data_IF_728345447472
#
_entry.id   IF_728345447472
#
_cell.length_a   1.000
_cell.length_b   1.000
_cell.length_c   1.000
_cell.angle_alpha   90.00
_cell.angle_beta   90.00
_cell.angle_gamma   90.00
#
_symmetry.space_group_name_H-M   'P 1'
#
loop_
_entity.id
_entity.type
_entity.pdbx_description
1 polymer ?
#
# COMPACT_ATOMS: atom_id res chain seq x y z
N UNK A 1 -37.98 -37.62 -14.16
CA UNK A 1 -37.75 -36.85 -13.12
C UNK A 1 -36.34 -36.62 -12.29
N UNK A 2 -35.42 -37.38 -13.04
CA UNK A 2 -34.26 -37.42 -12.38
C UNK A 2 -33.00 -36.81 -12.87
N UNK A 3 -33.04 -36.23 -14.30
CA UNK A 3 -31.78 -35.49 -14.60
C UNK A 3 -31.79 -34.06 -13.90
N UNK A 4 -32.61 -33.27 -13.66
CA UNK A 4 -32.78 -32.36 -12.85
C UNK A 4 -31.90 -31.74 -11.51
N UNK A 5 -32.08 -33.28 -11.01
CA UNK A 5 -31.27 -32.92 -9.31
C UNK A 5 -29.79 -33.73 -9.72
N UNK A 6 -29.39 -33.88 -10.38
CA UNK A 6 -28.17 -34.46 -10.73
C UNK A 6 -27.51 -33.06 -11.14
N UNK A 7 -27.92 -32.24 -12.43
CA UNK A 7 -27.11 -31.10 -12.85
C UNK A 7 -27.35 -29.97 -11.68
N UNK A 8 -28.39 -30.08 -10.74
CA UNK A 8 -28.26 -29.03 -9.24
C UNK A 8 -27.26 -29.47 -8.46
N UNK A 9 -26.80 -30.29 -8.03
CA UNK A 9 -26.03 -30.91 -7.35
C UNK A 9 -24.72 -30.63 -7.65
N UNK A 10 -24.17 -31.01 -8.87
CA UNK A 10 -23.19 -30.72 -9.62
C UNK A 10 -23.11 -28.70 -9.30
N UNK A 11 -23.76 -28.50 -9.81
CA UNK A 11 -23.96 -26.47 -9.66
C UNK A 11 -23.86 -26.21 -8.17
N UNK A 12 -24.11 -26.65 -7.14
CA UNK A 12 -24.00 -26.38 -5.64
C UNK A 12 -22.79 -26.56 -4.98
N UNK A 13 -22.10 -28.02 -5.92
CA UNK A 13 -20.59 -28.27 -5.73
C UNK A 13 -19.63 -27.22 -6.30
N UNK A 14 -19.86 -26.81 -6.98
CA UNK A 14 -19.15 -26.06 -7.91
C UNK A 14 -18.76 -24.87 -7.18
N UNK A 15 -20.35 -24.19 -6.88
CA UNK A 15 -19.96 -22.81 -5.52
C UNK A 15 -19.50 -23.39 -4.48
N UNK A 16 -19.32 -24.45 -3.77
CA UNK A 16 -18.77 -24.72 -2.58
C UNK A 16 -17.07 -24.39 -2.87
N UNK A 17 -16.83 -25.38 -3.92
CA UNK A 17 -15.36 -25.47 -4.57
C UNK A 17 -14.38 -23.92 -4.31
N UNK A 18 -15.16 -23.30 -5.00
CA UNK A 18 -14.70 -21.63 -5.68
C UNK A 18 -14.49 -20.71 -4.04
N UNK A 19 -15.54 -21.19 -3.49
CA UNK A 19 -15.85 -20.16 -2.00
C UNK A 19 -14.41 -20.52 -1.20
N UNK A 20 -13.99 -21.92 -0.95
CA UNK A 20 -13.01 -21.96 -0.21
C UNK A 20 -11.43 -22.14 -0.92
N UNK A 21 -11.38 -21.77 -2.06
CA UNK A 21 -10.10 -21.27 -2.86
C UNK A 21 -9.47 -19.80 -2.45
N UNK A 22 -10.84 -18.53 -2.69
CA UNK A 22 -10.66 -17.47 -2.18
C UNK A 22 -10.32 -17.06 -0.70
N UNK A 23 -10.99 -17.74 0.47
CA UNK A 23 -10.50 -17.74 1.26
C UNK A 23 -9.34 -18.24 2.03
N UNK A 24 -8.27 -19.03 1.46
CA UNK A 24 -7.15 -19.41 1.62
C UNK A 24 -6.14 -18.47 0.64
N UNK A 25 -6.44 -17.98 -0.32
CA UNK A 25 -5.29 -16.73 -0.56
C UNK A 25 -5.18 -15.66 0.41
N UNK A 26 -6.34 -15.41 0.82
CA UNK A 26 -6.59 -14.07 1.97
C UNK A 26 -5.50 -14.04 2.93
N UNK A 27 -6.00 -15.85 3.59
CA UNK A 27 -5.41 -16.52 4.49
C UNK A 27 -3.40 -16.45 4.69
N UNK A 28 -3.26 -16.69 3.48
CA UNK A 28 -1.97 -17.14 3.32
C UNK A 28 -0.49 -15.80 3.35
N UNK A 29 -1.42 -14.56 2.52
CA UNK A 29 -1.09 -13.59 2.66
C UNK A 29 -0.77 -13.01 4.54
N UNK A 30 -1.69 -12.61 4.72
CA UNK A 30 -2.03 -12.09 6.41
C UNK A 30 -1.09 -13.02 7.89
N UNK A 31 -0.55 -14.21 7.11
CA UNK A 31 0.18 -14.66 7.72
C UNK A 31 1.70 -14.91 7.65
N UNK A 32 1.91 -14.21 6.67
CA UNK A 32 3.52 -13.83 6.34
C UNK A 32 4.04 -12.22 6.67
N UNK A 33 2.94 -11.35 6.22
CA UNK A 33 2.85 -10.09 6.80
C UNK A 33 3.20 -10.22 8.70
N UNK A 34 2.44 -11.07 9.53
CA UNK A 34 2.38 -11.02 11.10
C UNK A 34 4.03 -11.40 11.35
N UNK A 35 4.48 -12.40 10.48
CA UNK A 35 5.94 -12.77 10.78
C UNK A 35 7.02 -12.18 11.01
N UNK A 36 6.81 -10.72 10.02
CA UNK A 36 7.63 -9.76 9.99
C UNK A 36 7.43 -8.64 10.87
N UNK A 37 6.26 -8.48 11.68
CA UNK A 37 6.11 -7.47 12.67
C UNK A 37 7.01 -7.80 14.24
N UNK A 38 7.68 -6.67 14.41
CA UNK A 38 8.19 -6.74 15.67
C UNK A 38 7.32 -6.06 16.62
N UNK A 39 7.65 -6.55 17.90
CA UNK A 39 6.86 -6.30 19.00
C UNK A 39 7.06 -4.44 19.38
N UNK A 40 5.62 -4.13 19.57
CA UNK A 40 5.49 -2.26 19.42
C UNK A 40 5.39 -1.81 18.53
N UNK A 41 5.51 -2.89 16.72
CA UNK A 41 5.21 -2.08 15.57
C UNK A 41 3.66 -2.26 15.04
N UNK A 42 3.04 -1.29 14.39
CA UNK A 42 1.90 -1.29 13.72
C UNK A 42 1.89 -1.53 12.51
N UNK A 43 0.81 -2.85 12.11
CA UNK A 43 1.33 -2.53 10.32
C UNK A 43 -0.04 -1.65 9.75
N UNK A 44 0.06 -0.65 8.90
CA UNK A 44 -0.64 0.20 8.20
C UNK A 44 -0.70 -0.04 6.85
N UNK A 45 -1.71 0.04 6.41
CA UNK A 45 -2.32 -0.08 5.10
C UNK A 45 -2.60 1.21 4.33
N UNK A 46 -1.91 1.71 3.17
CA UNK A 46 -1.25 3.07 2.30
C UNK A 46 -1.91 2.06 1.00
N UNK A 47 -2.86 3.30 0.71
CA UNK A 47 -2.84 3.08 -1.09
C UNK A 47 -2.31 4.40 -1.95
N UNK A 48 -2.00 3.75 -3.52
CA UNK A 48 -0.83 4.32 -3.73
C UNK A 48 -1.23 3.52 -5.05
N UNK A 49 -0.75 4.18 -6.12
CA UNK A 49 -1.20 3.56 -7.79
C UNK A 49 -0.33 2.23 -7.69
N UNK A 50 -0.85 1.33 -8.18
CA UNK A 50 -0.42 -0.01 -8.54
C UNK A 50 0.63 -0.33 -9.55
N UNK A 51 0.82 0.93 -10.28
CA UNK A 51 1.97 0.84 -10.44
C UNK A 51 3.75 0.89 -9.92
N UNK A 52 3.70 1.79 -9.41
CA UNK A 52 4.53 1.82 -7.70
C UNK A 52 4.83 0.43 -7.06
N UNK A 53 3.80 -0.49 -7.57
CA UNK A 53 3.77 -1.69 -6.58
C UNK A 53 4.48 -2.84 -7.42
N UNK A 54 4.47 -2.41 -8.29
CA UNK A 54 5.56 -3.65 -9.43
C UNK A 54 6.78 -4.16 -8.92
N UNK A 55 7.75 -3.24 -8.13
CA UNK A 55 8.92 -4.26 -7.77
C UNK A 55 9.11 -4.22 -6.13
N UNK A 56 7.47 -3.82 -5.84
CA UNK A 56 7.97 -3.53 -4.32
C UNK A 56 7.63 -5.37 -3.65
N UNK A 57 8.51 -5.60 -2.42
CA UNK A 57 8.28 -6.93 -1.96
C UNK A 57 8.58 -6.87 -0.61
N UNK A 58 7.91 -7.93 0.35
CA UNK A 58 7.83 -7.79 1.94
C UNK A 58 9.48 -8.18 1.62
N UNK A 59 9.93 -7.13 2.89
CA UNK A 59 10.70 -7.28 3.29
C UNK A 59 11.90 -5.90 2.71
N UNK A 60 11.23 -5.46 1.64
CA UNK A 60 12.01 -3.94 1.16
C UNK A 60 11.68 -3.16 2.32
N UNK A 61 12.64 -1.68 1.70
CA UNK A 61 12.10 -0.56 2.03
C UNK A 61 11.88 0.66 1.69
N UNK A 62 10.87 1.30 1.70
CA UNK A 62 10.79 2.51 1.18
C UNK A 62 10.41 4.28 2.02
N UNK A 63 10.20 4.94 1.25
CA UNK A 63 9.66 5.96 1.63
C UNK A 63 8.29 6.24 1.14
N UNK A 64 7.47 7.05 2.23
CA UNK A 64 6.38 7.49 1.46
C UNK A 64 6.59 8.92 1.43
N UNK A 65 5.90 9.65 0.53
CA UNK A 65 5.69 10.25 0.09
C UNK A 65 4.00 11.43 -0.04
N UNK A 66 3.54 12.20 0.56
CA UNK A 66 2.15 12.93 0.43
C UNK A 66 2.45 13.66 -0.69
N UNK A 67 1.80 13.77 -1.65
CA UNK A 67 1.15 14.96 -2.72
C UNK A 67 0.03 15.49 -2.58
N UNK A 68 0.26 16.87 -2.27
CA UNK A 68 -1.33 17.77 -1.55
C UNK A 68 -1.39 19.13 -2.44
N UNK A 69 -2.22 20.05 -2.67
CA UNK A 69 -2.81 20.93 -3.06
C UNK A 69 -2.82 21.74 -2.12
N UNK A 70 -1.76 22.73 -1.84
CA UNK A 70 -1.70 23.96 -1.56
C UNK A 70 -2.38 25.43 -1.72
N UNK A 71 -3.47 25.57 -0.90
CA UNK A 71 -3.73 27.21 -1.11
C UNK A 71 -3.54 28.43 -0.87
N UNK A 72 -2.43 29.02 -1.87
CA UNK A 72 -2.17 30.72 -1.70
C UNK A 72 -3.25 31.58 -1.94
N UNK A 73 -2.64 33.13 -1.51
CA UNK A 73 -3.40 34.29 -2.14
C UNK A 73 -3.77 34.38 -3.43
N UNK A 74 -2.42 34.08 -4.13
CA UNK A 74 -2.57 33.75 -5.68
C UNK A 74 -2.55 32.71 -6.65
N UNK A 75 -2.11 31.40 -6.30
CA UNK A 75 -2.81 29.86 -6.69
C UNK A 75 -3.18 28.96 -5.85
N UNK A 76 -3.46 28.28 -6.11
CA UNK A 76 -3.01 26.29 -6.03
C UNK A 76 -2.07 26.05 -6.40
N UNK A 77 -0.91 25.71 -5.37
CA UNK A 77 0.21 24.78 -5.92
C UNK A 77 0.81 23.25 -5.15
N UNK A 78 0.85 22.72 -6.29
CA UNK A 78 1.14 21.10 -5.58
C UNK A 78 1.92 21.36 -5.08
N UNK A 79 2.57 20.79 -3.89
CA UNK A 79 3.32 20.07 -3.17
C UNK A 79 3.98 18.91 -2.55
N UNK A 80 4.71 18.05 -2.52
CA UNK A 80 5.37 16.90 -2.23
C UNK A 80 5.95 17.02 -1.12
N UNK A 81 6.22 16.05 0.34
CA UNK A 81 6.58 15.83 1.39
C UNK A 81 7.02 14.14 1.47
N UNK A 82 8.15 14.43 1.89
CA UNK A 82 8.56 13.01 2.09
C UNK A 82 8.33 12.98 3.67
N UNK A 83 7.41 11.78 4.20
CA UNK A 83 6.64 12.21 5.70
C UNK A 83 7.26 10.74 6.41
N UNK A 84 7.54 10.10 5.97
CA UNK A 84 7.76 9.01 6.25
C UNK A 84 9.32 8.23 5.47
N UNK A 85 10.74 8.04 6.17
CA UNK A 85 11.66 7.30 5.73
C UNK A 85 12.30 5.87 6.16
N UNK A 86 12.68 5.17 5.03
CA UNK A 86 13.38 3.93 5.55
C UNK A 86 12.21 3.09 6.16
N UNK A 87 10.85 2.60 5.62
CA UNK A 87 9.76 1.99 6.57
C UNK A 87 10.03 0.59 5.72
N UNK A 88 9.77 -0.16 6.37
CA UNK A 88 9.55 -1.78 5.92
C UNK A 88 8.32 -2.32 5.52
N UNK A 89 8.46 -2.94 4.42
CA UNK A 89 6.82 -3.79 3.51
C UNK A 89 6.68 -4.51 4.80
N UNK A 90 5.46 -5.36 4.20
CA UNK A 90 4.53 -6.58 5.21
C UNK A 90 4.55 -6.63 4.44
N UNK A 91 4.16 -6.10 2.90
CA UNK A 91 3.54 -6.79 2.03
C UNK A 91 3.03 -6.05 0.88
N UNK A 92 1.97 -6.23 -0.05
CA UNK A 92 1.32 -5.48 -1.48
C UNK A 92 0.12 -5.95 -2.02
N UNK A 93 -0.74 -5.58 -1.81
CA UNK A 93 -1.80 -6.24 -2.57
C UNK A 93 -2.47 -5.14 -4.12
N UNK A 94 -1.67 -5.84 -5.17
CA UNK A 94 -2.43 -4.94 -6.39
C UNK A 94 -3.70 -5.87 -7.21
N UNK A 95 -4.47 -4.60 -7.78
CA UNK A 95 -5.81 -4.85 -8.75
C UNK A 95 -4.82 -5.56 -10.01
N UNK A 96 -4.18 -5.22 -10.39
CA UNK A 96 -3.81 -5.80 -12.06
C UNK A 96 -4.42 -4.77 -13.14
N UNK A 97 -4.77 -3.45 -12.80
CA UNK A 97 -5.78 -2.32 -13.44
C UNK A 97 -4.14 -1.33 -14.22
N UNK A 98 -4.30 -0.97 -15.18
CA UNK A 98 -2.68 -0.22 -15.04
C UNK A 98 -3.40 1.28 -14.30
N UNK A 99 -4.87 1.97 -14.20
CA UNK A 99 -4.74 3.05 -13.57
C UNK A 99 -5.45 2.93 -12.44
N UNK A 100 -5.24 1.44 -11.98
CA UNK A 100 -5.91 1.35 -10.11
C UNK A 100 -4.71 1.61 -9.14
N UNK A 101 -5.23 1.14 -8.34
CA UNK A 101 -4.93 1.21 -6.84
C UNK A 101 -4.43 0.37 -6.43
N UNK A 102 -3.53 0.41 -5.95
CA UNK A 102 -2.81 -0.81 -4.79
C UNK A 102 -2.37 -0.10 -3.89
N UNK A 103 -2.11 -1.15 -2.64
CA UNK A 103 -2.16 -1.42 -1.34
C UNK A 103 -0.59 -1.76 -0.92
N UNK A 104 0.10 -1.20 -0.17
CA UNK A 104 1.14 -0.99 0.64
C UNK A 104 0.91 -1.50 2.14
N UNK A 105 1.11 -2.56 2.96
CA UNK A 105 1.24 -2.93 4.34
C UNK A 105 2.73 -2.12 4.50
N UNK A 106 2.73 -1.44 5.48
CA UNK A 106 3.91 -0.80 6.31
C UNK A 106 4.21 -1.20 7.12
N UNK A 107 5.98 -1.65 8.53
CA UNK A 107 5.73 -2.01 9.22
C UNK A 107 6.13 -0.07 10.14
N UNK A 108 4.90 0.18 10.75
CA UNK A 108 5.43 1.77 11.59
C UNK A 108 5.54 1.17 13.23
N UNK A 109 5.91 2.50 13.72
CA UNK A 109 6.31 2.45 15.50
C UNK A 109 4.60 3.24 15.34
N UNK A 110 4.53 3.84 16.51
CA UNK A 110 2.95 3.83 16.79
C UNK A 110 2.59 5.02 16.29
N UNK A 111 3.83 6.37 16.60
CA UNK A 111 3.65 7.77 16.52
C UNK A 111 3.61 8.02 14.75
N UNK A 112 4.21 6.69 14.07
CA UNK A 112 4.24 7.04 12.94
C UNK A 112 2.76 6.69 11.94
N UNK A 113 2.45 5.24 12.39
CA UNK A 113 0.92 5.23 12.22
C UNK A 113 0.29 6.06 12.51
N UNK A 114 0.16 6.85 12.99
CA UNK A 114 -1.24 8.00 13.48
C UNK A 114 -0.76 9.01 11.93
N UNK A 115 0.51 9.64 12.00
CA UNK A 115 0.83 10.16 10.47
C UNK A 115 0.26 9.50 9.63
N UNK A 116 0.57 8.40 9.51
CA UNK A 116 0.34 7.53 7.59
C UNK A 116 -1.53 7.52 7.99
N UNK A 117 -1.89 7.19 8.87
CA UNK A 117 -3.54 7.82 9.31
C UNK A 117 -3.91 8.61 8.86
N UNK A 118 -3.30 9.59 8.81
CA UNK A 118 -3.84 11.09 8.27
C UNK A 118 -3.19 11.59 6.63
N UNK A 119 -2.17 10.77 6.35
CA UNK A 119 -1.55 11.64 5.18
C UNK A 119 -2.90 11.37 3.65
N UNK A 120 -3.72 9.71 3.85
CA UNK A 120 -4.12 10.00 2.95
C UNK A 120 -5.52 10.84 2.76
N UNK A 121 -5.93 12.11 3.99
CA UNK A 121 -6.61 12.71 4.23
C UNK A 121 -6.39 13.97 3.29
N UNK A 122 -4.67 14.07 3.22
CA UNK A 122 -4.21 15.42 2.95
C UNK A 122 -3.97 15.29 1.79
N UNK A 123 -3.49 14.35 0.94
CA UNK A 123 -3.20 13.81 -0.53
C UNK A 123 -3.20 12.60 -1.16
N UNK A 124 -2.38 12.63 -2.38
CA UNK A 124 -2.23 11.41 -2.90
C UNK A 124 -0.67 10.95 -2.14
N UNK A 125 -1.11 9.11 -2.00
CA UNK A 125 0.27 8.81 -1.60
C UNK A 125 1.07 8.25 -2.89
N UNK A 126 2.56 8.51 -2.58
CA UNK A 126 3.55 8.01 -3.71
C UNK A 126 4.39 6.88 -2.87
N UNK A 127 4.58 6.17 -3.22
CA UNK A 127 5.75 4.91 -2.39
C UNK A 127 7.10 5.27 -3.20
N UNK A 128 8.05 5.27 -2.55
CA UNK A 128 9.76 5.14 -3.79
C UNK A 128 10.53 4.07 -2.89
N UNK A 129 10.50 3.39 -4.03
CA UNK A 129 11.35 2.29 -3.46
C UNK A 129 12.63 2.32 -2.64
N UNK A 130 13.60 1.83 -1.56
CA UNK A 130 14.64 2.04 -1.49
C UNK A 130 15.86 1.37 -1.83
N UNK A 131 17.38 1.44 -2.52
CA UNK A 131 18.07 0.41 -2.47
C UNK A 131 18.25 -0.72 -1.50
N UNK A 132 18.49 -2.24 -1.57
CA UNK A 132 18.87 -2.87 -0.71
C UNK A 132 19.81 -2.48 0.24
N UNK A 133 19.80 -2.48 1.50
CA UNK A 133 20.68 -2.13 2.41
C UNK A 133 20.60 -0.56 2.75
N UNK A 134 20.21 0.45 2.40
CA UNK A 134 19.88 2.11 1.96
C UNK A 134 19.08 1.77 3.72
N UNK A 135 19.79 2.27 5.12
CA UNK A 135 19.54 2.97 5.99
C UNK A 135 19.64 4.32 6.43
N UNK A 136 20.32 5.49 5.02
CA UNK A 136 20.34 6.71 5.54
C UNK A 136 18.85 7.34 5.70
N UNK A 137 18.59 8.31 6.71
CA UNK A 137 17.90 9.18 6.41
C UNK A 137 18.02 10.60 6.09
N UNK A 138 17.62 11.32 5.33
CA UNK A 138 18.31 12.79 5.38
C UNK A 138 17.34 13.36 5.65
N UNK A 139 17.42 14.99 6.17
CA UNK A 139 16.56 15.74 6.32
C UNK A 139 15.77 16.07 4.97
N UNK A 140 14.01 15.93 4.32
CA UNK A 140 14.01 16.53 3.36
C UNK A 140 12.99 17.19 3.30
N UNK A 141 13.02 18.69 2.50
CA UNK A 141 12.26 20.02 2.70
C UNK A 141 11.12 19.43 1.75
N UNK A 142 10.04 20.53 1.99
CA UNK A 142 9.03 20.35 1.18
C UNK A 142 9.27 20.94 -0.09
N UNK A 143 9.16 20.12 -1.17
CA UNK A 143 9.43 20.53 -2.59
C UNK A 143 7.62 21.34 -3.09
N UNK A 144 8.08 21.92 -4.42
CA UNK A 144 7.10 22.94 -4.77
C UNK A 144 7.36 22.89 -6.37
N UNK A 145 6.73 22.27 -7.13
CA UNK A 145 6.99 22.45 -9.05
C UNK A 145 7.77 23.48 -8.88
N UNK A 146 7.40 24.99 -8.76
CA UNK A 146 8.69 26.12 -9.23
C UNK A 146 10.02 25.77 -8.59
N UNK A 147 10.29 24.89 -7.73
CA UNK A 147 11.52 24.97 -6.85
C UNK A 147 12.23 24.27 -8.33
N UNK A 148 11.55 22.97 -9.01
CA UNK A 148 12.16 23.09 -9.66
C UNK A 148 13.29 23.62 -11.08
N UNK A 149 12.87 24.90 -11.35
CA UNK A 149 13.21 25.74 -12.33
C UNK A 149 14.18 26.75 -11.75
N UNK A 150 14.49 26.61 -10.78
CA UNK A 150 15.81 27.68 -10.38
C UNK A 150 16.86 27.17 -10.22
#
# INVERSE_FOLDING_TARGET
>A
MTRNRALLAMLLAALLAGGVGWSRQRAFGASRERGLMTPGSRSVALQTQDYELLDVHPGDRVDVIVIFDATTRAAVVKHAVTFLQNEMVLGTSRFGKPDGKGVVYLMLNPIEAQYAALAPRQGEISIVLRKPGDKEIHPVEMSDFRSFFR
#
